data_IF_034857219664
#
_entry.id   IF_034857219664
#
_cell.length_a   1.000
_cell.length_b   1.000
_cell.length_c   1.000
_cell.angle_alpha   90.00
_cell.angle_beta   90.00
_cell.angle_gamma   90.00
#
_symmetry.space_group_name_H-M   'P 1'
#
loop_
_entity.id
_entity.type
_entity.pdbx_description
1 polymer ?
#
# COMPACT_ATOMS: atom_id res chain seq x y z
N UNK A 1 15.67 7.16 9.96
CA UNK A 1 14.38 6.91 9.74
C UNK A 1 13.46 7.55 8.61
N UNK A 2 12.58 6.35 8.40
CA UNK A 2 11.33 7.11 7.49
C UNK A 2 11.06 8.32 7.61
N UNK A 3 10.73 9.63 7.46
CA UNK A 3 9.59 10.44 7.20
C UNK A 3 8.29 9.75 6.81
N UNK A 4 7.63 9.65 7.96
CA UNK A 4 6.00 9.16 7.21
C UNK A 4 5.72 9.95 6.92
N UNK A 5 4.13 9.18 5.70
CA UNK A 5 3.45 10.80 5.21
C UNK A 5 3.32 11.73 6.46
N UNK A 6 2.64 12.92 5.39
CA UNK A 6 2.64 14.13 6.23
C UNK A 6 1.00 14.47 6.15
N UNK A 7 0.42 14.95 6.77
CA UNK A 7 -0.43 15.94 6.83
C UNK A 7 -1.44 16.60 5.91
N UNK A 8 -0.10 16.91 4.99
CA UNK A 8 -0.41 17.64 3.75
C UNK A 8 -0.24 16.72 2.73
N UNK A 9 0.59 15.49 2.70
CA UNK A 9 0.59 14.39 1.79
C UNK A 9 -0.45 13.69 1.76
N UNK A 10 -1.55 13.13 2.83
CA UNK A 10 -2.78 12.55 3.39
C UNK A 10 -3.97 13.35 2.66
N UNK A 11 -3.63 14.76 2.83
CA UNK A 11 -4.71 15.76 2.40
C UNK A 11 -4.94 15.95 0.51
N UNK A 12 -3.07 15.55 0.23
CA UNK A 12 -3.32 15.53 -1.33
C UNK A 12 -3.90 13.91 -1.58
N UNK A 13 -3.53 13.03 -1.17
CA UNK A 13 -3.88 11.52 -1.56
C UNK A 13 -5.64 11.52 -1.25
N UNK A 14 -5.90 12.16 -0.13
CA UNK A 14 -7.85 12.14 0.09
C UNK A 14 -8.20 12.84 -1.39
N UNK A 15 -7.86 14.38 -2.07
CA UNK A 15 -8.29 14.81 -2.80
C UNK A 15 -8.51 13.98 -3.55
N UNK A 16 -7.31 13.27 -4.15
CA UNK A 16 -7.76 12.34 -5.41
C UNK A 16 -8.20 11.23 -5.33
N UNK A 17 -8.47 10.54 -4.29
CA UNK A 17 -9.54 9.36 -4.00
C UNK A 17 -10.66 9.87 -4.44
N UNK A 18 -11.50 10.88 -3.85
CA UNK A 18 -12.59 11.36 -4.21
C UNK A 18 -13.03 12.36 -3.52
N UNK A 19 -13.98 12.76 -3.45
CA UNK A 19 -15.07 14.10 -3.04
C UNK A 19 -15.14 13.67 -1.21
N UNK A 20 -14.78 14.65 -0.31
CA UNK A 20 -15.24 14.62 0.70
C UNK A 20 -14.30 13.98 2.03
N UNK A 21 -14.54 14.01 2.86
CA UNK A 21 -13.60 13.65 4.31
C UNK A 21 -12.74 11.79 4.24
N UNK A 22 -11.60 11.72 4.32
CA UNK A 22 -11.06 10.03 3.92
C UNK A 22 -10.44 10.03 5.02
N UNK A 23 -10.31 8.82 5.71
CA UNK A 23 -9.90 8.32 7.01
C UNK A 23 -8.70 7.14 6.24
N UNK A 24 -7.75 7.22 7.30
CA UNK A 24 -6.76 6.18 6.29
C UNK A 24 -6.15 5.28 7.89
N UNK A 25 -6.60 3.94 7.86
CA UNK A 25 -6.07 3.76 9.28
C UNK A 25 -4.95 2.43 8.04
N UNK A 26 -4.27 2.00 9.28
CA UNK A 26 -2.64 1.35 8.93
C UNK A 26 -3.03 -0.17 9.27
N UNK A 27 -3.14 -0.78 8.05
CA UNK A 27 -3.21 -2.38 8.12
C UNK A 27 -2.17 -2.87 8.26
N UNK A 28 -0.77 -2.93 7.45
CA UNK A 28 0.08 -3.30 6.89
C UNK A 28 1.40 -2.28 7.31
N UNK A 29 2.65 -2.53 7.54
CA UNK A 29 3.81 -2.20 7.96
C UNK A 29 4.90 -3.26 7.73
N UNK A 30 5.93 -3.17 7.17
CA UNK A 30 6.85 -4.24 6.91
C UNK A 30 7.99 -4.14 8.31
N UNK A 31 8.15 -2.89 8.49
CA UNK A 31 8.97 -2.45 10.00
C UNK A 31 7.99 -3.28 10.66
N UNK A 32 6.86 -3.14 11.18
CA UNK A 32 6.26 -3.30 11.88
C UNK A 32 5.58 -5.41 12.31
N UNK A 33 5.30 -5.44 11.02
CA UNK A 33 4.85 -6.86 10.81
C UNK A 33 5.87 -7.92 9.99
N UNK A 34 6.69 -7.90 9.56
CA UNK A 34 7.56 -8.02 8.56
C UNK A 34 7.39 -7.98 7.19
N UNK A 35 8.14 -8.42 6.32
CA UNK A 35 8.40 -7.95 4.73
C UNK A 35 8.05 -9.19 4.10
N UNK A 36 7.28 -9.94 3.60
CA UNK A 36 6.19 -11.27 3.69
C UNK A 36 5.37 -11.07 2.48
N UNK A 37 4.48 -12.27 1.77
CA UNK A 37 3.43 -12.44 0.66
C UNK A 37 2.45 -12.55 2.17
N UNK A 38 2.70 -13.38 2.58
CA UNK A 38 2.03 -14.19 3.97
C UNK A 38 0.92 -13.03 4.71
N UNK A 39 2.12 -12.39 5.38
CA UNK A 39 1.60 -11.04 6.44
C UNK A 39 0.86 -9.97 5.39
N UNK A 40 1.61 -9.61 4.09
CA UNK A 40 0.66 -8.96 3.45
C UNK A 40 -0.78 -8.94 3.20
N UNK A 41 -1.00 -10.44 2.60
CA UNK A 41 -2.28 -11.16 2.49
C UNK A 41 -3.51 -10.93 3.89
N UNK A 42 -2.52 -11.53 4.92
CA UNK A 42 -3.06 -11.80 6.28
C UNK A 42 -3.64 -10.23 6.66
N UNK A 43 -3.12 -9.56 6.45
CA UNK A 43 -3.62 -7.75 6.82
C UNK A 43 -4.61 -7.25 5.87
N UNK A 44 -4.29 -7.47 4.65
CA UNK A 44 -4.87 -6.11 3.46
C UNK A 44 -5.16 -7.21 3.13
N UNK A 45 -6.31 -8.49 2.59
CA UNK A 45 -7.05 -8.86 1.98
C UNK A 45 -8.24 -8.70 2.76
N UNK A 46 -9.56 -8.61 2.20
CA UNK A 46 -10.96 -8.03 2.46
C UNK A 46 -10.96 -7.17 3.48
N UNK A 47 -9.86 -5.98 2.80
CA UNK A 47 -10.01 -4.76 3.79
C UNK A 47 -10.61 -3.25 2.77
N UNK A 48 -11.32 -4.12 1.48
CA UNK A 48 -11.97 -2.94 0.83
C UNK A 48 -10.63 -1.80 -0.14
N UNK A 49 -11.17 -0.53 -0.13
CA UNK A 49 -10.20 0.33 -0.89
C UNK A 49 -9.00 0.42 0.20
N UNK A 50 -7.77 0.46 -0.73
CA UNK A 50 -6.43 0.55 0.04
C UNK A 50 -5.23 1.26 -0.56
N UNK A 51 -4.63 2.55 0.07
CA UNK A 51 -3.41 2.72 -0.35
C UNK A 51 -1.90 2.52 0.17
N UNK A 52 -1.42 2.15 -0.82
CA UNK A 52 0.81 1.41 -0.57
C UNK A 52 0.88 2.46 -0.65
N UNK A 53 1.83 3.02 0.37
CA UNK A 53 2.79 4.24 0.12
C UNK A 53 4.41 3.51 0.81
N UNK A 54 5.19 3.64 -0.38
CA UNK A 54 6.91 3.41 0.14
C UNK A 54 7.28 4.17 0.65
N UNK A 55 8.43 4.19 1.51
CA UNK A 55 9.47 5.13 1.77
C UNK A 55 10.46 4.51 1.31
N UNK A 56 11.15 5.07 0.22
CA UNK A 56 12.84 4.86 -0.42
C UNK A 56 13.73 5.25 0.88
N UNK A 57 15.01 4.86 0.94
CA UNK A 57 16.04 5.57 1.59
C UNK A 57 16.53 6.27 0.69
N UNK A 58 15.73 7.29 -0.26
CA UNK A 58 16.40 8.34 -0.74
C UNK A 58 15.22 9.65 -0.23
N UNK A 59 14.95 9.36 0.43
CA UNK A 59 13.68 10.28 1.05
C UNK A 59 12.52 10.40 -0.48
N UNK A 60 12.34 9.05 -1.17
CA UNK A 60 10.99 9.87 -1.75
C UNK A 60 10.20 8.76 -1.23
N UNK A 61 8.54 8.93 -2.02
CA UNK A 61 7.50 8.88 -1.23
C UNK A 61 6.55 8.29 -2.65
N UNK A 62 6.41 7.20 -2.83
CA UNK A 62 5.36 6.93 -4.05
C UNK A 62 4.65 5.91 -3.73
N UNK A 63 3.50 5.17 -4.42
CA UNK A 63 2.50 4.32 -4.19
C UNK A 63 1.85 4.20 -5.32
N UNK A 64 0.60 3.16 -4.69
CA UNK A 64 -0.47 3.16 -5.14
C UNK A 64 -2.15 3.10 -4.78
N UNK A 65 -2.90 3.68 -5.44
CA UNK A 65 -4.28 3.07 -4.82
C UNK A 65 -4.81 2.13 -5.62
N UNK A 66 -5.85 1.73 -4.94
CA UNK A 66 -6.91 0.40 -5.89
C UNK A 66 -8.04 0.60 -4.77
N UNK A 67 -9.22 0.89 -5.23
CA UNK A 67 -10.88 1.26 -4.81
C UNK A 67 -10.84 -0.52 -4.26
N UNK A 68 -10.42 -1.64 -5.21
CA UNK A 68 -10.36 -3.15 -5.12
C UNK A 68 -9.54 -3.89 -4.04
N UNK A 69 -10.18 -5.21 -3.51
CA UNK A 69 -9.47 -6.12 -2.88
C UNK A 69 -8.06 -6.53 -3.02
N UNK A 70 -7.30 -6.92 -2.46
CA UNK A 70 -6.36 -7.52 -2.65
C UNK A 70 -6.39 -9.19 -2.12
N UNK A 71 -7.55 -9.66 -1.82
CA UNK A 71 -8.01 -11.63 -2.11
C UNK A 71 -7.76 -11.73 -2.97
N UNK A 72 -6.53 -12.76 -2.60
CA UNK A 72 -5.89 -13.73 -3.91
C UNK A 72 -6.78 -14.49 -5.02
N UNK A 73 -6.83 -13.91 -6.12
CA UNK A 73 -7.42 -14.48 -7.26
C UNK A 73 -6.36 -14.94 -8.21
N UNK A 74 -5.65 -14.28 -8.17
CA UNK A 74 -4.04 -15.30 -8.67
C UNK A 74 -3.97 -14.60 -10.56
N UNK A 75 -5.02 -13.41 -10.35
CA UNK A 75 -5.63 -13.10 -11.73
C UNK A 75 -5.51 -11.53 -11.95
N UNK A 76 -5.61 -10.68 -12.94
CA UNK A 76 -5.28 -9.04 -12.87
C UNK A 76 -7.06 -9.19 -12.60
N UNK A 77 -7.20 -8.07 -11.79
CA UNK A 77 -8.31 -7.61 -10.90
C UNK A 77 -8.78 -5.95 -12.12
N UNK A 78 -9.97 -5.74 -12.32
CA UNK A 78 -10.17 -4.75 -12.74
C UNK A 78 -10.67 -3.52 -11.94
N UNK A 79 -9.72 -2.37 -12.25
CA UNK A 79 -10.28 -1.34 -11.26
C UNK A 79 -9.79 0.34 -12.14
N UNK A 80 -11.08 1.13 -12.59
CA UNK A 80 -11.06 2.08 -13.17
C UNK A 80 -10.56 3.16 -12.36
N UNK A 81 -10.53 3.34 -11.26
CA UNK A 81 -10.17 4.17 -10.31
C UNK A 81 -8.95 4.03 -9.81
N UNK A 82 -8.34 2.99 -9.57
CA UNK A 82 -6.55 2.56 -9.64
C UNK A 82 -6.10 4.07 -10.05
N UNK A 83 -4.65 4.31 -9.17
CA UNK A 83 -3.88 5.47 -9.61
C UNK A 83 -2.51 5.08 -8.74
N UNK A 84 -1.48 5.15 -9.57
CA UNK A 84 -0.14 5.22 -9.21
C UNK A 84 0.22 6.83 -8.80
N UNK A 85 1.22 7.25 -8.00
CA UNK A 85 1.58 8.70 -7.35
C UNK A 85 2.73 8.74 -6.72
N UNK A 86 3.26 10.17 -6.81
CA UNK A 86 4.53 10.26 -6.23
C UNK A 86 3.98 11.82 -4.90
N UNK A 87 4.97 11.29 -3.92
CA UNK A 87 4.23 12.92 -3.20
C UNK A 87 5.48 13.50 -2.83
N UNK A 88 6.66 12.32 -2.76
CA UNK A 88 8.17 13.26 -2.55
C UNK A 88 9.07 12.64 -3.52
N UNK A 89 9.88 13.57 -3.61
CA UNK A 89 11.28 13.06 -4.38
C UNK A 89 12.80 13.44 -4.32
N UNK A 90 13.44 13.00 -3.44
CA UNK A 90 14.38 13.19 -2.74
C UNK A 90 14.55 14.31 -1.73
N UNK A 91 13.33 13.87 -1.02
CA UNK A 91 12.62 14.90 0.33
C UNK A 91 12.35 16.22 -0.11
N UNK A 92 12.47 16.41 -1.20
CA UNK A 92 11.28 17.27 -1.95
C UNK A 92 9.74 17.09 -2.32
N UNK A 93 8.92 18.07 -1.34
CA UNK A 93 7.33 17.51 -2.06
C UNK A 93 6.97 17.78 -3.59
N UNK A 94 6.70 16.33 -4.35
CA UNK A 94 5.91 16.30 -5.41
C UNK A 94 4.79 15.21 -5.80
N UNK A 95 4.17 16.23 -6.28
CA UNK A 95 2.68 15.89 -5.95
C UNK A 95 2.52 15.24 -7.52
N UNK A 96 2.46 13.56 -7.65
CA UNK A 96 1.51 13.02 -9.46
C UNK A 96 1.20 12.17 -8.73
N UNK A 97 -0.29 12.17 -9.99
CA UNK A 97 -1.00 10.95 -9.72
C UNK A 97 -0.84 10.33 -11.51
N UNK A 98 -1.01 9.54 -11.48
CA UNK A 98 -0.89 8.47 -12.58
C UNK A 98 -2.17 7.44 -12.65
N UNK A 99 -3.14 8.29 -13.28
CA UNK A 99 -4.34 6.96 -13.09
C UNK A 99 -3.64 6.14 -14.21
N UNK A 100 -4.94 4.98 -13.75
CA UNK A 100 -5.02 3.67 -14.64
C UNK A 100 -5.23 4.23 -15.72
N UNK A 101 -4.70 3.48 -17.09
CA UNK A 101 -5.07 4.22 -18.20
C UNK A 101 -6.23 3.05 -19.05
N UNK A 102 -7.47 3.61 -19.51
CA UNK A 102 -8.23 3.44 -19.34
C UNK A 102 -8.60 2.12 -20.30
N UNK A 103 -7.48 1.88 -21.04
CA UNK A 103 -7.67 0.71 -22.24
C UNK A 103 -7.31 -0.56 -21.54
N UNK A 104 -6.25 -0.07 -19.99
CA UNK A 104 -5.95 -0.85 -19.32
C UNK A 104 -6.78 -1.00 -18.06
N UNK A 105 -7.64 -0.65 -17.79
CA UNK A 105 -8.04 -0.85 -16.71
C UNK A 105 -8.46 -2.29 -16.17
N UNK A 106 -8.68 -3.30 -16.86
CA UNK A 106 -8.87 -4.36 -16.78
C UNK A 106 -7.57 -5.51 -15.90
N UNK A 107 -6.04 -4.34 -16.13
CA UNK A 107 -5.12 -4.93 -15.45
C UNK A 107 -4.23 -4.13 -14.45
N UNK A 108 -5.58 -3.55 -13.60
CA UNK A 108 -5.17 -2.56 -12.83
C UNK A 108 -4.35 -3.17 -11.16
N UNK A 109 -5.02 -4.13 -10.48
CA UNK A 109 -4.08 -4.81 -9.97
C UNK A 109 -3.65 -6.54 -10.25
N UNK A 110 -2.45 -7.19 -9.36
CA UNK A 110 -2.38 -8.40 -9.52
C UNK A 110 -2.65 -9.08 -8.35
N UNK A 111 -3.61 -9.37 -7.56
CA UNK A 111 -3.55 -10.29 -6.31
C UNK A 111 -3.01 -11.84 -6.67
N UNK A 112 -1.69 -12.09 -6.44
CA UNK A 112 -1.09 -12.81 -6.49
C UNK A 112 -0.53 -13.88 -4.72
N UNK A 113 -0.76 -14.84 -4.51
CA UNK A 113 -0.77 -15.36 -3.50
C UNK A 113 0.50 -15.31 -3.12
N UNK A 114 1.75 -15.29 -3.80
CA UNK A 114 3.13 -15.09 -4.05
C UNK A 114 3.71 -13.84 -3.73
N UNK A 115 3.15 -12.70 -4.05
CA UNK A 115 3.28 -11.32 -4.22
C UNK A 115 3.12 -10.59 -3.41
N UNK A 116 3.59 -9.51 -3.00
CA UNK A 116 3.16 -8.15 -2.22
C UNK A 116 2.10 -7.29 -3.23
N UNK A 117 1.89 -5.97 -2.76
CA UNK A 117 1.34 -5.44 -3.81
C UNK A 117 1.73 -5.26 -5.12
N UNK A 118 0.82 -5.34 -5.98
CA UNK A 118 1.11 -5.01 -7.52
C UNK A 118 0.05 -4.53 -8.70
N UNK A 119 0.50 -3.90 -9.13
CA UNK A 119 -0.26 -2.36 -10.18
C UNK A 119 0.37 -2.89 -11.42
N UNK A 120 -0.80 -2.77 -12.35
CA UNK A 120 -0.54 -3.12 -13.68
C UNK A 120 0.07 -3.86 -14.00
N UNK A 121 -1.16 -4.42 -15.92
CA UNK A 121 -0.33 -5.63 -16.22
C UNK A 121 1.26 -5.45 -16.51
N UNK A 122 1.80 -6.10 -16.63
CA UNK A 122 3.47 -6.40 -16.75
C UNK A 122 4.17 -5.73 -15.50
N UNK A 123 3.39 -5.77 -14.31
CA UNK A 123 3.63 -4.82 -13.12
C UNK A 123 4.65 -4.06 -13.39
N UNK A 124 3.45 -2.48 -13.10
CA UNK A 124 4.22 -0.71 -13.60
C UNK A 124 4.68 -0.90 -12.15
N UNK A 125 3.84 -1.21 -11.18
CA UNK A 125 4.57 -1.65 -9.63
C UNK A 125 4.74 -2.68 -9.00
N UNK A 126 5.91 -3.22 -8.87
CA UNK A 126 5.76 -4.56 -8.15
C UNK A 126 6.76 -4.59 -7.33
N UNK A 127 6.20 -4.84 -5.75
CA UNK A 127 7.05 -4.26 -4.48
C UNK A 127 8.05 -5.50 -4.33
N UNK A 128 7.46 -6.69 -3.83
CA UNK A 128 8.21 -7.90 -3.61
C UNK A 128 7.43 -9.08 -3.84
N UNK A 129 8.34 -10.51 -3.50
CA UNK A 129 7.36 -11.61 -3.88
C UNK A 129 8.85 -12.07 -3.02
N UNK A 130 8.24 -13.44 -1.74
CA UNK A 130 8.60 -14.23 -1.15
C UNK A 130 9.17 -13.28 0.05
N UNK A 131 9.59 -14.40 1.20
CA UNK A 131 10.20 -13.19 2.48
C UNK A 131 11.11 -12.75 2.35
N UNK A 132 11.57 -11.11 2.70
CA UNK A 132 12.96 -10.55 2.54
C UNK A 132 13.20 -10.10 4.05
N UNK A 133 14.44 -10.44 4.11
CA UNK A 133 14.69 -9.89 5.64
C UNK A 133 15.61 -8.46 5.61
N UNK A 134 15.15 -7.98 6.76
CA UNK A 134 15.48 -6.27 6.66
C UNK A 134 17.58 -6.01 6.86
N UNK A 135 18.24 -5.31 6.14
CA UNK A 135 19.61 -5.43 6.61
C UNK A 135 19.39 -4.33 6.80
N UNK A 136 20.00 -4.19 8.07
CA UNK A 136 20.29 -2.93 9.13
C UNK A 136 19.26 -1.82 9.42
N UNK A 137 19.06 -1.27 8.47
CA UNK A 137 17.85 -0.12 9.05
C UNK A 137 16.92 0.24 8.15
N UNK A 138 16.94 -1.13 6.93
CA UNK A 138 15.58 -0.83 5.56
C UNK A 138 15.51 -2.20 5.24
N UNK A 139 14.88 -2.20 4.29
CA UNK A 139 14.67 -3.72 3.38
C UNK A 139 15.12 -3.42 1.68
N UNK A 140 15.90 -4.21 1.23
CA UNK A 140 15.76 -4.35 -0.33
C UNK A 140 15.01 -5.20 -1.10
N UNK A 141 13.49 -4.36 -1.43
CA UNK A 141 12.74 -5.23 -2.06
C UNK A 141 13.15 -5.75 -3.19
N UNK A 142 12.60 -7.07 -3.34
CA UNK A 142 12.59 -7.48 -4.80
C UNK A 142 12.33 -7.25 -6.27
N UNK A 143 11.59 -5.85 -5.85
CA UNK A 143 10.20 -5.84 -6.70
C UNK A 143 11.21 -4.68 -7.66
N UNK A 144 10.19 -3.85 -8.65
CA UNK A 144 10.83 -2.80 -9.54
C UNK A 144 9.51 -2.06 -9.70
N UNK A 145 9.74 -0.46 -10.17
CA UNK A 145 9.09 0.49 -11.04
C UNK A 145 8.83 0.12 -12.23
N UNK A 146 7.99 -0.23 -13.24
CA UNK A 146 7.91 0.31 -14.55
C UNK A 146 6.55 0.99 -15.06
N UNK A 147 6.24 2.17 -14.61
CA UNK A 147 5.40 3.10 -14.83
C UNK A 147 5.38 3.46 -16.11
N UNK A 148 6.26 3.78 -16.86
CA UNK A 148 6.18 3.94 -18.51
C UNK A 148 5.36 2.64 -19.67
N UNK A 149 5.00 1.62 -18.81
CA UNK A 149 4.54 0.07 -19.30
C UNK A 149 3.60 0.48 -20.23
N UNK A 150 2.77 1.78 -19.95
CA UNK A 150 1.63 2.33 -20.57
C UNK A 150 -0.09 1.69 -19.84
N UNK A 151 0.26 1.26 -18.62
CA UNK A 151 -0.94 0.74 -17.79
C UNK A 151 -1.61 1.58 -16.97
N UNK A 152 -0.92 2.71 -16.33
CA UNK A 152 -0.81 4.03 -15.93
C UNK A 152 -0.57 5.23 -16.67
N UNK A 153 -1.46 5.99 -16.89
CA UNK A 153 -0.68 7.35 -17.40
C UNK A 153 0.55 8.20 -16.62
N UNK A 154 1.68 7.42 -17.13
CA UNK A 154 2.90 8.31 -17.06
C UNK A 154 3.56 9.07 -17.95
N UNK A 155 4.02 10.11 -17.66
CA UNK A 155 4.80 10.85 -18.45
C UNK A 155 6.39 11.84 -17.58
N UNK A 156 6.79 10.13 -16.32
CA UNK A 156 7.92 10.54 -15.83
C UNK A 156 8.99 9.41 -16.24
N UNK A 157 9.86 9.44 -15.93
CA UNK A 157 10.70 8.13 -16.30
C UNK A 157 10.55 7.46 -14.71
N UNK A 158 10.80 5.88 -15.04
CA UNK A 158 10.58 5.32 -13.58
C UNK A 158 12.16 5.93 -12.35
N UNK A 159 13.12 6.25 -12.74
CA UNK A 159 13.95 6.42 -11.91
C UNK A 159 13.53 8.09 -10.91
N UNK A 160 13.04 8.60 -11.71
CA UNK A 160 12.26 9.90 -10.96
C UNK A 160 10.87 9.78 -10.29
N UNK A 161 10.60 8.69 -10.52
CA UNK A 161 9.72 7.94 -8.91
C UNK A 161 10.80 8.01 -7.78
N UNK A 162 11.23 6.69 -8.20
CA UNK A 162 11.74 5.37 -7.16
C UNK A 162 13.28 5.53 -6.72
N UNK A 163 13.83 7.02 -7.73
CA UNK A 163 15.17 7.17 -7.73
C UNK A 163 16.02 5.84 -8.24
N UNK A 164 15.43 4.57 -9.14
CA UNK A 164 15.76 4.00 -9.45
C UNK A 164 16.27 2.84 -9.01
N UNK A 165 15.65 2.52 -7.33
CA UNK A 165 16.01 1.30 -6.22
C UNK A 165 14.82 1.16 -5.90
N UNK A 166 14.49 0.25 -5.41
CA UNK A 166 13.75 -0.43 -4.09
C UNK A 166 13.97 -0.49 -2.53
N UNK A 167 15.51 -0.18 -2.37
CA UNK A 167 15.88 -0.29 -1.12
C UNK A 167 14.72 1.01 -0.41
N UNK A 168 13.95 0.20 0.72
CA UNK A 168 13.15 1.08 1.62
C UNK A 168 13.64 1.01 3.08
N UNK A 169 12.60 1.86 3.51
CA UNK A 169 12.47 1.78 5.07
C UNK A 169 11.61 1.59 5.45
N UNK A 170 10.64 1.33 4.56
CA UNK A 170 9.19 1.29 5.26
C UNK A 170 8.95 0.80 3.86
N UNK A 171 7.40 -0.07 4.04
CA UNK A 171 6.51 0.13 3.04
C UNK A 171 5.07 0.19 4.04
N UNK A 172 4.23 0.68 3.78
CA UNK A 172 2.84 1.13 4.77
C UNK A 172 1.24 0.82 3.67
N UNK A 173 0.50 0.35 3.93
CA UNK A 173 -0.48 -0.26 3.82
C UNK A 173 -2.32 0.42 4.54
N UNK A 174 -2.95 1.41 4.03
CA UNK A 174 -3.80 1.67 4.47
C UNK A 174 -5.00 1.77 4.17
N UNK A 175 -5.65 1.16 5.06
CA UNK A 175 -7.31 1.02 4.41
C UNK A 175 -8.14 2.38 4.21
N UNK A 176 -8.58 3.05 3.28
CA UNK A 176 -9.47 3.97 3.07
C UNK A 176 -11.12 4.08 2.84
N UNK A 177 -11.05 4.29 4.11
CA UNK A 177 -12.82 5.00 4.06
C UNK A 177 -13.40 6.05 3.82
N UNK A 178 -14.70 6.54 3.42
CA UNK A 178 -15.75 7.71 3.41
C UNK A 178 -15.72 8.21 5.19
N UNK A 179 -15.39 9.57 4.99
CA UNK A 179 -15.74 9.80 6.82
C UNK A 179 -14.64 10.74 7.19
N UNK A 180 -14.50 11.87 8.31
CA UNK A 180 -13.53 12.44 9.31
C UNK A 180 -13.17 11.58 9.96
N UNK A 181 -12.09 10.90 10.59
CA UNK A 181 -11.93 10.41 12.17
C UNK A 181 -11.68 12.06 12.90
N UNK A 182 -12.78 11.93 13.90
CA UNK A 182 -12.83 12.92 15.04
C UNK A 182 -11.53 12.69 15.66
N UNK A 183 -10.67 11.64 15.61
CA UNK A 183 -9.36 11.54 15.85
C UNK A 183 -8.08 11.79 14.81
N UNK A 184 -8.25 12.68 13.62
CA UNK A 184 -7.46 12.89 13.49
C UNK A 184 -6.35 13.97 13.59
N UNK A 185 -6.16 14.29 14.99
CA UNK A 185 -4.95 14.54 15.85
C UNK A 185 -3.21 13.73 15.18
N UNK A 186 -2.30 14.27 15.44
CA UNK A 186 -0.94 13.97 14.75
C UNK A 186 -0.73 12.58 15.64
N UNK A 187 -1.72 12.04 16.91
CA UNK A 187 -1.31 11.02 17.31
C UNK A 187 -3.08 10.25 18.17
N UNK A 188 -3.11 8.96 18.24
CA UNK A 188 -2.01 7.47 18.22
C UNK A 188 -3.35 6.89 17.15
N UNK A 189 -3.25 7.19 16.06
CA UNK A 189 -4.03 5.73 15.30
C UNK A 189 -3.22 4.90 14.93
N UNK A 190 -1.99 4.37 15.70
CA UNK A 190 -1.17 3.32 15.60
C UNK A 190 -1.32 2.39 16.70
N UNK A 191 -2.19 2.22 17.45
CA UNK A 191 -2.93 1.36 17.96
C UNK A 191 -3.45 0.32 17.61
N UNK A 192 -2.65 -0.93 17.47
CA UNK A 192 -3.60 -2.00 16.72
C UNK A 192 -4.93 -2.51 17.37
N UNK A 193 -5.82 -2.95 16.07
CA UNK A 193 -7.02 -2.90 16.91
C UNK A 193 -6.57 -4.27 17.80
N UNK A 194 -7.41 -4.28 19.29
CA UNK A 194 -7.61 -4.89 20.07
C UNK A 194 -7.43 -6.11 19.55
N UNK A 195 -6.55 -7.34 19.75
CA UNK A 195 -6.68 -8.63 19.68
C UNK A 195 -8.20 -9.47 19.47
N UNK A 196 -8.72 -8.96 18.56
CA UNK A 196 -10.50 -10.15 18.90
C UNK A 196 -10.26 -11.25 19.49
N UNK A 197 -10.25 -11.61 20.68
CA UNK A 197 -9.83 -12.65 21.64
C UNK A 197 -10.77 -13.77 21.12
N UNK A 198 -10.40 -14.97 21.03
CA UNK A 198 -10.86 -16.13 20.35
C UNK A 198 -11.54 -16.50 21.74
N UNK A 199 -13.18 -16.20 21.44
CA UNK A 199 -13.65 -17.07 22.44
C UNK A 199 -13.29 -18.12 22.54
N UNK A 200 -12.71 -19.00 23.22
CA UNK A 200 -12.66 -19.96 23.71
C UNK A 200 -13.85 -20.45 24.46
N UNK A 201 -15.00 -21.25 23.70
CA UNK A 201 -15.29 -21.68 24.57
C UNK A 201 -14.99 -23.40 24.98
N UNK A 202 -14.56 -23.79 26.14
CA UNK A 202 -13.97 -24.62 26.97
C UNK A 202 -15.73 -25.06 27.27
N UNK A 203 -16.51 -26.13 27.06
CA UNK A 203 -17.56 -26.81 27.63
C UNK A 203 -16.75 -27.69 29.09
N UNK A 204 -17.20 -27.15 29.75
CA UNK A 204 -16.73 -28.58 31.25
C UNK A 204 -17.60 -28.74 31.27
N UNK A 205 -17.86 -30.55 31.19
CA UNK A 205 -18.77 -31.26 31.15
C UNK A 205 -18.77 -31.97 32.30
N UNK A 206 -19.19 -31.09 33.62
CA UNK A 206 -19.42 -31.99 34.87
C UNK A 206 -20.42 -33.46 34.53
N UNK A 207 -20.11 -34.33 35.12
CA UNK A 207 -20.94 -35.91 34.95
C UNK A 207 -20.80 -36.52 36.17
N UNK A 208 -21.80 -36.86 37.32
CA UNK A 208 -21.68 -37.19 38.84
C UNK A 208 -21.32 -38.83 38.31
#
# INVERSE_FOLDING_TARGET
>A
MAKKITVKERKQLATWIGQGPKTFQLLYSIQRDGCSPEMFHQKCDNQGSTVTVVYNTSNSVFGGFTTKNWAVTNNYVADDLAFLFQLRFNGREKFNKFPVHPSYTGYAIYPYSNYGPTFGGGHALYLFSGSISRNGSSYSLNGYTKFQSGHYSCNVADSDISNGHMNVYDLEIYRVTDGSDPNDTDEPWRKAPPLRSAVRLCYVLIST
#
